data_IF_891434404232
#
_entry.id   IF_891434404232
#
_cell.length_a   1.000
_cell.length_b   1.000
_cell.length_c   1.000
_cell.angle_alpha   90.00
_cell.angle_beta   90.00
_cell.angle_gamma   90.00
#
_symmetry.space_group_name_H-M   'P 1'
#
loop_
_entity.id
_entity.type
_entity.pdbx_description
1 polymer ?
#
# COMPACT_ATOMS: atom_id res chain seq x y z
N UNK A 1 -17.47 4.14 -20.29
CA UNK A 1 -17.10 4.56 -18.79
C UNK A 1 -15.68 3.91 -18.23
N UNK A 2 -15.52 2.47 -18.98
CA UNK A 2 -14.61 1.49 -18.39
C UNK A 2 -12.74 2.20 -18.91
N UNK A 3 -13.06 2.93 -19.78
CA UNK A 3 -11.79 3.21 -20.94
C UNK A 3 -11.03 2.05 -21.12
N UNK A 4 -11.49 0.73 -21.83
CA UNK A 4 -10.38 -0.03 -21.63
C UNK A 4 -9.60 -0.09 -22.66
N UNK A 5 -8.89 -0.65 -22.76
CA UNK A 5 -7.60 -0.50 -23.94
C UNK A 5 -6.77 -1.99 -23.40
N UNK A 6 -6.73 -2.66 -24.71
CA UNK A 6 -5.97 -3.85 -24.88
C UNK A 6 -4.99 -4.09 -25.94
N UNK A 7 -4.09 -4.33 -25.69
CA UNK A 7 -2.45 -4.78 -26.87
C UNK A 7 -2.04 -5.68 -26.55
N UNK A 8 -2.18 -7.05 -27.79
CA UNK A 8 -1.24 -8.09 -27.56
C UNK A 8 -0.78 -8.39 -28.52
N UNK A 9 0.58 -8.88 -28.35
CA UNK A 9 1.78 -9.38 -29.70
C UNK A 9 1.92 -11.11 -29.43
N UNK A 10 1.83 -11.99 -30.29
CA UNK A 10 2.87 -13.36 -30.33
C UNK A 10 3.15 -13.26 -31.04
N UNK A 11 4.77 -13.95 -30.75
CA UNK A 11 5.66 -14.33 -31.91
C UNK A 11 5.94 -16.02 -31.06
N UNK A 12 6.28 -16.46 -32.26
CA UNK A 12 6.60 -17.81 -32.41
C UNK A 12 7.31 -18.73 -33.00
N UNK A 13 7.98 -19.73 -32.84
CA UNK A 13 8.69 -20.14 -34.56
C UNK A 13 9.65 -21.06 -34.36
N UNK A 14 10.34 -21.60 -35.22
CA UNK A 14 11.84 -22.39 -35.26
C UNK A 14 12.97 -21.14 -34.72
N UNK A 15 13.87 -21.81 -34.12
CA UNK A 15 15.35 -20.84 -33.98
C UNK A 15 16.48 -21.87 -35.20
N UNK A 16 16.37 -22.80 -34.52
CA UNK A 16 17.02 -24.00 -35.44
C UNK A 16 16.78 -25.15 -35.71
N UNK A 17 17.19 -26.02 -37.15
CA UNK A 17 16.96 -26.70 -37.97
C UNK A 17 17.45 -27.64 -38.02
N UNK A 18 17.18 -28.98 -37.85
CA UNK A 18 18.48 -30.08 -38.30
C UNK A 18 18.15 -30.17 -39.56
N UNK A 19 19.24 -30.10 -40.46
CA UNK A 19 19.70 -29.87 -41.81
C UNK A 19 19.35 -31.19 -42.47
N UNK A 20 19.64 -32.17 -42.12
CA UNK A 20 19.15 -33.47 -42.43
C UNK A 20 17.78 -33.66 -42.37
N UNK A 21 17.07 -33.76 -41.66
CA UNK A 21 15.59 -34.15 -41.13
C UNK A 21 14.35 -32.81 -41.41
N UNK A 22 14.98 -31.40 -41.73
CA UNK A 22 14.18 -30.67 -42.17
C UNK A 22 13.46 -30.43 -41.06
N UNK A 23 13.74 -30.71 -39.22
CA UNK A 23 12.74 -30.48 -38.40
C UNK A 23 13.49 -29.65 -37.62
N UNK A 24 12.59 -28.82 -36.76
CA UNK A 24 13.40 -28.26 -35.76
C UNK A 24 14.08 -28.63 -34.51
N UNK A 25 14.69 -28.36 -34.09
CA UNK A 25 15.58 -29.11 -32.83
C UNK A 25 15.30 -27.51 -31.88
N UNK A 26 15.30 -26.45 -32.47
CA UNK A 26 14.69 -25.55 -30.96
C UNK A 26 13.76 -24.57 -31.65
N UNK A 27 12.61 -24.43 -30.74
CA UNK A 27 12.13 -23.43 -30.86
C UNK A 27 11.52 -22.68 -29.92
N UNK A 28 10.62 -21.66 -30.09
CA UNK A 28 10.55 -19.89 -29.58
C UNK A 28 8.49 -19.87 -29.39
N UNK A 29 8.32 -19.57 -28.19
CA UNK A 29 7.30 -19.07 -28.20
C UNK A 29 7.46 -17.84 -27.27
N UNK A 30 6.96 -16.35 -27.41
CA UNK A 30 7.30 -14.98 -26.74
C UNK A 30 5.48 -14.37 -26.77
N UNK A 31 4.86 -14.38 -25.70
CA UNK A 31 3.80 -13.61 -25.93
C UNK A 31 3.52 -12.37 -24.78
N UNK A 32 3.32 -11.70 -25.03
CA UNK A 32 3.04 -10.33 -24.17
C UNK A 32 1.45 -9.82 -24.38
N UNK A 33 1.23 -9.06 -23.41
CA UNK A 33 -0.45 -8.14 -23.06
C UNK A 33 -0.46 -6.89 -22.17
N UNK A 34 -0.60 -5.96 -22.89
CA UNK A 34 -0.45 -5.25 -22.09
C UNK A 34 -2.06 -4.50 -22.10
N UNK A 35 -2.90 -4.23 -20.39
CA UNK A 35 -4.33 -4.13 -20.33
C UNK A 35 -4.04 -2.66 -19.43
N UNK A 36 -4.71 -1.76 -19.81
CA UNK A 36 -5.16 -0.31 -18.92
C UNK A 36 -6.93 -0.59 -18.81
N UNK A 37 -7.17 0.07 -17.83
CA UNK A 37 -8.52 0.21 -17.06
C UNK A 37 -8.44 1.77 -16.53
N UNK A 38 -9.05 2.53 -16.97
CA UNK A 38 -9.50 3.41 -16.46
C UNK A 38 -10.41 3.79 -15.19
N UNK A 39 -11.55 2.51 -15.14
CA UNK A 39 -12.18 2.86 -13.86
C UNK A 39 -12.95 0.95 -14.36
N UNK A 40 -11.95 0.12 -13.37
CA UNK A 40 -12.53 -1.21 -13.54
C UNK A 40 -13.98 -1.77 -13.03
N UNK A 41 -14.38 -0.60 -11.89
CA UNK A 41 -16.03 -0.96 -11.68
C UNK A 41 -16.57 -0.20 -11.49
N UNK A 42 -16.96 0.41 -13.07
CA UNK A 42 -18.12 2.04 -12.71
C UNK A 42 -19.29 1.64 -12.66
N UNK A 43 -19.53 2.58 -11.83
CA UNK A 43 -20.74 2.43 -10.96
C UNK A 43 -22.35 2.81 -11.99
N UNK A 44 -23.10 2.76 -11.93
CA UNK A 44 -24.57 2.95 -12.47
C UNK A 44 -25.05 4.17 -12.82
N UNK A 45 -24.31 4.35 -11.83
CA UNK A 45 -25.06 6.25 -11.81
C UNK A 45 -23.83 6.89 -11.89
N UNK A 46 -24.00 8.27 -12.24
CA UNK A 46 -22.87 8.98 -12.71
C UNK A 46 -22.34 9.27 -11.09
N UNK A 47 -20.91 9.90 -10.53
CA UNK A 47 -20.14 9.69 -9.71
C UNK A 47 -20.10 11.32 -9.11
N UNK A 48 -20.50 11.75 -8.29
CA UNK A 48 -20.46 12.92 -7.58
C UNK A 48 -18.96 13.31 -7.52
N UNK A 49 -18.11 14.66 -7.61
CA UNK A 49 -17.08 14.90 -6.79
C UNK A 49 -17.44 16.73 -6.34
N UNK A 50 -16.47 17.07 -5.55
CA UNK A 50 -16.07 18.53 -5.30
C UNK A 50 -16.10 19.29 -6.65
N UNK A 51 -16.39 20.31 -7.16
CA UNK A 51 -15.52 21.27 -7.71
C UNK A 51 -14.44 22.05 -7.68
N UNK A 52 -13.63 21.93 -8.61
CA UNK A 52 -12.47 21.97 -8.77
C UNK A 52 -11.65 23.51 -7.75
N UNK A 53 -12.35 24.33 -7.86
CA UNK A 53 -12.56 25.49 -6.99
C UNK A 53 -12.53 25.49 -5.81
N UNK A 54 -13.94 25.18 -5.71
CA UNK A 54 -14.00 24.60 -4.12
C UNK A 54 -13.23 23.62 -2.82
N UNK A 55 -13.00 22.93 -4.04
CA UNK A 55 -11.95 21.81 -3.33
C UNK A 55 -10.07 22.49 -2.94
N UNK A 56 -10.02 23.48 -3.57
CA UNK A 56 -8.83 24.47 -4.01
C UNK A 56 -8.84 25.18 -2.37
N UNK A 57 -10.42 25.58 -2.56
CA UNK A 57 -10.68 26.72 -1.12
C UNK A 57 -10.57 25.38 0.00
N UNK A 58 -11.16 24.28 0.20
CA UNK A 58 -11.19 23.45 1.37
C UNK A 58 -9.78 22.88 1.33
N UNK A 59 -8.81 23.10 0.41
CA UNK A 59 -7.54 22.22 0.83
C UNK A 59 -7.30 23.59 1.77
N UNK A 60 -7.16 24.88 1.20
CA UNK A 60 -6.79 25.96 2.22
C UNK A 60 -6.97 26.39 3.07
N UNK A 61 -8.50 26.41 2.82
CA UNK A 61 -9.22 26.83 4.45
C UNK A 61 -9.95 25.72 4.46
N UNK A 62 -9.29 24.74 5.40
CA UNK A 62 -10.64 23.33 5.97
C UNK A 62 -10.94 23.52 7.36
N UNK A 63 -10.91 24.63 7.77
CA UNK A 63 -12.16 25.15 9.19
C UNK A 63 -12.06 26.17 9.19
N UNK A 64 -13.27 26.36 9.53
CA UNK A 64 -14.06 28.01 9.94
C UNK A 64 -14.38 28.16 10.88
N UNK A 65 -14.09 29.57 11.56
CA UNK A 65 -14.52 29.33 12.69
C UNK A 65 -16.57 29.28 13.02
N UNK A 66 -16.70 29.49 14.07
CA UNK A 66 -17.85 29.15 14.30
C UNK A 66 -18.57 30.53 14.40
N UNK A 67 -19.93 30.78 14.53
CA UNK A 67 -20.63 32.34 14.37
C UNK A 67 -20.80 33.10 16.13
N UNK A 68 -20.45 31.95 16.80
CA UNK A 68 -20.29 32.66 18.49
C UNK A 68 -18.80 32.88 18.69
N UNK A 69 -17.77 32.16 17.96
CA UNK A 69 -16.34 32.38 17.95
C UNK A 69 -16.18 31.57 18.82
N UNK A 70 -16.55 30.41 19.48
CA UNK A 70 -16.42 29.79 20.73
C UNK A 70 -15.49 28.32 20.17
N UNK A 71 -15.12 28.03 18.72
CA UNK A 71 -14.36 27.24 18.20
C UNK A 71 -14.43 27.05 16.80
N UNK A 72 -14.14 26.27 16.19
CA UNK A 72 -14.53 26.10 14.44
C UNK A 72 -15.05 24.94 14.23
N UNK A 73 -15.84 25.25 12.63
CA UNK A 73 -16.42 23.61 11.92
C UNK A 73 -15.59 23.41 10.90
N UNK A 74 -15.94 22.23 10.56
CA UNK A 74 -15.04 21.84 9.22
C UNK A 74 -15.68 22.30 8.21
N UNK A 75 -14.94 23.08 7.25
CA UNK A 75 -16.02 23.99 6.00
C UNK A 75 -16.64 22.77 4.91
N UNK A 76 -16.35 21.75 5.13
CA UNK A 76 -16.38 20.91 3.95
C UNK A 76 -17.97 20.37 4.77
N UNK A 77 -18.66 20.80 5.77
CA UNK A 77 -19.54 20.14 6.25
C UNK A 77 -20.98 21.24 5.72
N UNK A 78 -20.20 22.69 4.97
CA UNK A 78 -21.01 23.20 4.61
C UNK A 78 -21.29 23.19 3.06
N UNK A 79 -20.73 22.01 2.47
CA UNK A 79 -21.02 21.75 1.15
C UNK A 79 -22.38 22.14 0.62
N UNK A 80 -23.10 22.15 0.03
CA UNK A 80 -23.72 22.34 -0.88
C UNK A 80 -24.11 21.69 -2.22
N UNK A 81 -24.94 20.93 -2.92
CA UNK A 81 -25.25 20.29 -4.05
C UNK A 81 -24.57 21.50 -5.56
N UNK A 82 -24.74 22.62 -5.13
CA UNK A 82 -24.31 23.43 -6.20
C UNK A 82 -22.36 23.97 -5.86
N UNK A 83 -21.87 23.43 -4.96
CA UNK A 83 -20.71 22.96 -5.05
C UNK A 83 -19.69 21.94 -5.40
N UNK A 84 -21.58 20.76 -6.07
CA UNK A 84 -20.59 19.35 -6.46
C UNK A 84 -20.79 19.66 -8.05
N UNK A 85 -20.06 18.23 -8.52
CA UNK A 85 -20.26 17.83 -10.33
C UNK A 85 -20.30 16.82 -10.23
N UNK A 86 -20.58 15.96 -11.56
CA UNK A 86 -20.74 14.86 -11.69
C UNK A 86 -20.25 14.54 -12.73
N UNK A 87 -19.01 13.28 -12.56
CA UNK A 87 -18.12 12.91 -13.42
C UNK A 87 -18.82 11.11 -14.11
N UNK A 88 -18.35 10.86 -15.14
CA UNK A 88 -19.09 9.76 -15.82
C UNK A 88 -18.38 8.82 -15.50
N UNK A 89 -17.07 8.92 -14.81
CA UNK A 89 -16.02 7.66 -13.63
C UNK A 89 -15.45 7.98 -12.34
N UNK A 90 -15.43 6.61 -11.71
CA UNK A 90 -14.45 7.15 -10.51
C UNK A 90 -13.29 7.88 -11.00
N UNK A 91 -12.19 8.85 -9.86
CA UNK A 91 -11.48 9.68 -10.15
C UNK A 91 -10.37 9.08 -9.45
N UNK A 92 -8.99 8.66 -9.98
CA UNK A 92 -7.20 8.13 -9.76
C UNK A 92 -8.18 6.91 -9.14
N UNK A 93 -8.66 5.96 -9.71
CA UNK A 93 -8.82 4.78 -10.02
C UNK A 93 -8.22 3.44 -10.96
N UNK A 94 -7.72 4.03 -12.06
CA UNK A 94 -6.90 3.65 -13.06
C UNK A 94 -5.72 2.17 -12.52
N UNK A 95 -5.86 1.38 -13.47
CA UNK A 95 -4.87 -0.02 -13.32
C UNK A 95 -4.74 -0.41 -14.74
N UNK A 96 -3.36 -0.69 -14.69
CA UNK A 96 -2.47 -1.30 -15.53
C UNK A 96 -2.49 -2.87 -15.24
N UNK A 97 -2.00 -3.75 -16.39
CA UNK A 97 -1.79 -5.25 -16.27
C UNK A 97 -0.74 -5.52 -17.55
N UNK A 98 0.29 -5.51 -17.11
CA UNK A 98 1.26 -6.21 -18.19
C UNK A 98 1.43 -8.01 -17.83
N UNK A 99 1.22 -8.68 -18.49
CA UNK A 99 1.72 -9.87 -18.81
C UNK A 99 2.71 -10.38 -20.22
N UNK A 100 3.43 -11.24 -19.94
CA UNK A 100 4.63 -11.63 -20.14
C UNK A 100 4.75 -12.97 -20.23
N UNK A 101 4.71 -13.69 -21.34
CA UNK A 101 4.78 -15.48 -21.27
C UNK A 101 6.15 -15.62 -22.37
N UNK A 102 6.83 -16.97 -22.19
CA UNK A 102 8.03 -17.43 -23.03
C UNK A 102 8.15 -18.35 -22.54
N UNK A 103 8.68 -19.22 -23.24
CA UNK A 103 9.41 -20.65 -23.44
C UNK A 103 10.52 -21.13 -24.88
N UNK A 104 11.23 -21.63 -24.30
CA UNK A 104 12.57 -22.19 -25.86
C UNK A 104 11.95 -23.70 -25.03
N UNK A 105 11.97 -24.45 -26.73
CA UNK A 105 11.89 -25.84 -26.64
C UNK A 105 12.92 -26.38 -27.14
N UNK A 106 13.74 -26.92 -26.85
CA UNK A 106 15.02 -27.84 -27.09
C UNK A 106 14.91 -29.12 -27.30
N UNK A 107 15.21 -30.16 -28.49
CA UNK A 107 14.74 -31.50 -28.97
C UNK A 107 16.26 -31.42 -29.25
N UNK A 108 16.82 -32.06 -27.91
CA UNK A 108 18.17 -32.86 -27.59
C UNK A 108 18.39 -34.03 -28.15
N UNK A 109 17.58 -34.91 -28.73
CA UNK A 109 17.68 -36.18 -29.30
C UNK A 109 16.08 -36.22 -29.64
N UNK A 110 15.70 -37.21 -30.50
CA UNK A 110 14.85 -38.05 -30.90
C UNK A 110 13.93 -38.28 -29.61
N UNK A 111 14.46 -38.55 -28.82
CA UNK A 111 13.97 -39.11 -27.66
C UNK A 111 14.06 -37.75 -25.91
N UNK A 112 14.35 -37.30 -26.45
CA UNK A 112 15.02 -35.73 -25.24
C UNK A 112 14.46 -34.92 -25.48
N UNK A 113 13.95 -33.88 -24.78
CA UNK A 113 12.92 -32.58 -24.65
C UNK A 113 13.38 -31.26 -23.61
N UNK A 114 13.91 -30.63 -23.40
CA UNK A 114 14.35 -29.62 -22.91
C UNK A 114 13.38 -28.52 -23.24
N UNK A 115 12.49 -28.11 -21.83
CA UNK A 115 12.01 -26.88 -21.90
C UNK A 115 12.31 -25.61 -21.17
N UNK A 116 12.32 -24.40 -21.35
CA UNK A 116 12.97 -23.20 -20.83
C UNK A 116 11.93 -22.44 -20.69
N UNK A 117 10.49 -21.84 -19.65
CA UNK A 117 10.25 -20.96 -19.71
C UNK A 117 9.38 -20.25 -18.67
N UNK A 118 9.02 -19.68 -18.45
CA UNK A 118 8.41 -18.05 -17.56
C UNK A 118 7.42 -17.55 -17.72
N UNK A 119 6.64 -17.06 -16.61
CA UNK A 119 5.64 -16.14 -16.74
C UNK A 119 6.01 -14.94 -16.38
N UNK A 120 5.69 -13.02 -16.57
CA UNK A 120 5.79 -12.02 -15.57
C UNK A 120 4.53 -11.84 -16.03
N UNK A 121 3.76 -11.43 -14.36
CA UNK A 121 2.66 -10.37 -14.55
C UNK A 121 2.76 -9.28 -14.00
N UNK A 122 2.79 -8.45 -14.14
CA UNK A 122 2.23 -7.05 -13.22
C UNK A 122 1.17 -6.53 -13.27
N UNK A 123 0.74 -6.15 -11.98
CA UNK A 123 -0.79 -5.30 -11.73
C UNK A 123 -0.09 -4.48 -11.01
N UNK A 124 -0.14 -3.00 -11.71
CA UNK A 124 -0.17 -2.07 -10.83
C UNK A 124 -1.62 -0.69 -11.28
N UNK A 125 -1.83 0.48 -10.07
CA UNK A 125 -2.95 0.63 -9.89
C UNK A 125 -3.12 1.53 -8.98
N UNK A 126 -4.25 1.97 -8.82
CA UNK A 126 -4.95 2.57 -7.54
C UNK A 126 -6.03 2.03 -6.78
N UNK A 127 -6.17 1.53 -5.57
CA UNK A 127 -7.50 1.70 -4.78
C UNK A 127 -8.45 2.24 -4.58
N UNK A 128 -9.55 2.69 -5.28
CA UNK A 128 -10.34 3.75 -4.99
C UNK A 128 -10.95 3.26 -4.06
N UNK A 129 -11.26 3.97 -2.62
CA UNK A 129 -12.38 4.25 -1.78
C UNK A 129 -13.34 4.85 -2.15
N UNK A 130 -14.69 3.94 -1.67
CA UNK A 130 -16.06 5.48 -1.91
C UNK A 130 -16.09 6.66 -0.63
N UNK A 131 -15.08 6.45 0.38
CA UNK A 131 -15.40 7.59 0.75
C UNK A 131 -14.49 8.45 0.62
N UNK A 132 -13.43 7.71 -0.73
CA UNK A 132 -12.95 9.18 -1.04
C UNK A 132 -13.28 9.75 -2.00
N UNK A 133 -14.09 9.25 -2.55
CA UNK A 133 -14.53 9.62 -4.25
C UNK A 133 -14.93 11.06 -4.19
N UNK A 134 -15.73 12.02 -2.70
CA UNK A 134 -16.48 13.28 -3.33
C UNK A 134 -15.18 13.86 -3.05
N UNK A 135 -13.86 13.98 -2.51
CA UNK A 135 -13.27 15.25 -2.28
C UNK A 135 -11.81 14.76 -2.09
N UNK A 136 -11.33 13.73 -1.65
CA UNK A 136 -10.29 12.85 -1.71
C UNK A 136 -9.76 11.98 -2.12
N UNK A 137 -10.07 11.85 -3.18
CA UNK A 137 -9.83 10.73 -4.62
C UNK A 137 -8.28 10.89 -5.02
N UNK A 138 -7.46 11.78 -4.66
CA UNK A 138 -6.04 11.93 -4.76
C UNK A 138 -5.47 11.13 -4.10
N UNK A 139 -5.88 11.10 -2.81
CA UNK A 139 -5.23 10.13 -1.65
C UNK A 139 -5.49 8.81 -1.70
N UNK A 140 -6.04 8.23 -2.74
CA UNK A 140 -6.29 6.52 -2.98
C UNK A 140 -5.15 6.13 -3.24
N UNK A 141 -4.58 4.92 -2.59
CA UNK A 141 -3.76 4.18 -1.96
C UNK A 141 -2.84 3.65 -3.77
N UNK A 142 -1.59 3.89 -3.85
CA UNK A 142 -0.95 2.81 -4.68
C UNK A 142 -1.14 1.31 -4.74
N UNK A 143 -1.06 0.61 -5.63
CA UNK A 143 -0.88 -1.15 -5.32
C UNK A 143 0.26 -1.36 -6.70
N UNK A 144 0.84 -2.61 -6.16
CA UNK A 144 2.11 -2.78 -7.43
C UNK A 144 2.03 -4.34 -7.25
N UNK A 145 0.95 -5.53 -7.92
CA UNK A 145 1.71 -6.66 -7.74
C UNK A 145 2.34 -7.26 -9.01
N UNK A 146 3.75 -7.63 -8.29
CA UNK A 146 4.34 -8.71 -9.50
C UNK A 146 4.50 -10.02 -9.04
N UNK A 147 4.47 -10.68 -10.23
CA UNK A 147 4.70 -12.26 -10.11
C UNK A 147 5.70 -12.69 -11.20
N UNK A 148 6.33 -13.43 -10.80
CA UNK A 148 7.34 -14.14 -11.35
C UNK A 148 7.58 -15.28 -11.50
N UNK A 149 7.84 -16.26 -12.61
CA UNK A 149 7.78 -17.40 -12.07
C UNK A 149 8.76 -18.14 -13.58
N UNK A 150 9.66 -18.95 -13.54
CA UNK A 150 9.83 -20.05 -14.13
C UNK A 150 10.75 -21.19 -14.37
N UNK A 151 10.70 -22.46 -14.96
CA UNK A 151 10.73 -23.51 -14.53
C UNK A 151 11.38 -24.00 -15.87
N UNK A 152 12.49 -25.05 -15.95
CA UNK A 152 13.05 -25.74 -16.91
C UNK A 152 12.74 -27.31 -16.44
N UNK A 153 12.37 -27.70 -17.57
CA UNK A 153 11.61 -29.04 -17.71
C UNK A 153 12.48 -30.47 -18.84
N UNK A 154 12.73 -31.17 -17.91
CA UNK A 154 13.80 -32.18 -19.05
C UNK A 154 12.74 -33.53 -18.77
N UNK A 155 11.67 -33.92 -20.10
CA UNK A 155 11.58 -35.19 -20.33
C UNK A 155 12.57 -36.26 -21.44
N UNK A 156 12.34 -37.24 -20.75
CA UNK A 156 13.62 -38.25 -21.45
C UNK A 156 12.37 -39.55 -21.64
N UNK A 157 11.87 -39.79 -23.39
CA UNK A 157 11.39 -41.04 -23.25
C UNK A 157 12.09 -41.99 -23.56
N UNK A 158 12.11 -43.64 -23.09
CA UNK A 158 12.59 -44.80 -23.29
C UNK A 158 11.85 -45.44 -24.92
N UNK A 159 12.31 -45.75 -25.42
CA UNK A 159 12.45 -47.03 -26.61
C UNK A 159 11.17 -48.17 -26.40
N UNK A 160 10.60 -47.88 -27.43
CA UNK A 160 9.93 -49.20 -27.68
C UNK A 160 8.13 -48.13 -27.83
N UNK A 161 8.45 -47.36 -29.00
CA UNK A 161 6.91 -46.95 -29.23
C UNK A 161 6.65 -47.29 -30.38
N UNK A 162 5.70 -48.31 -30.09
CA UNK A 162 4.93 -49.03 -31.37
C UNK A 162 4.80 -50.62 -30.36
N UNK A 163 3.50 -51.01 -30.83
CA UNK A 163 2.74 -52.36 -30.59
C UNK A 163 3.67 -53.52 -30.87
N UNK A 164 4.33 -53.37 -31.66
CA UNK A 164 5.58 -54.27 -32.24
C UNK A 164 6.72 -54.42 -31.18
N UNK A 165 6.74 -53.59 -30.35
CA UNK A 165 8.06 -54.10 -29.17
C UNK A 165 8.25 -55.15 -28.45
N UNK A 166 9.01 -56.69 -28.44
CA UNK A 166 9.38 -57.01 -27.45
C UNK A 166 9.34 -56.97 -26.02
N UNK A 167 9.46 -55.70 -25.50
CA UNK A 167 9.88 -55.02 -24.56
C UNK A 167 8.25 -55.29 -23.66
N UNK A 168 8.72 -55.89 -22.40
CA UNK A 168 7.54 -56.20 -21.54
C UNK A 168 7.62 -54.37 -20.81
N UNK A 169 8.58 -53.35 -20.69
CA UNK A 169 7.85 -52.07 -20.75
C UNK A 169 7.78 -51.56 -21.56
N UNK A 170 6.21 -50.97 -22.19
CA UNK A 170 6.26 -49.74 -23.23
C UNK A 170 6.35 -48.66 -22.65
N UNK A 171 6.12 -47.38 -23.54
CA UNK A 171 5.78 -46.30 -23.74
C UNK A 171 6.08 -45.78 -22.21
N UNK A 172 7.36 -45.62 -21.83
CA UNK A 172 8.10 -45.68 -20.73
C UNK A 172 8.59 -43.84 -21.05
N UNK A 173 8.28 -42.94 -20.04
CA UNK A 173 8.99 -41.96 -20.19
C UNK A 173 8.93 -41.03 -18.66
N UNK A 174 10.09 -40.43 -18.42
CA UNK A 174 10.15 -39.11 -17.56
C UNK A 174 10.50 -38.07 -17.61
N UNK A 175 10.16 -37.25 -16.77
CA UNK A 175 10.01 -35.88 -16.64
C UNK A 175 10.43 -35.05 -15.20
N UNK A 176 11.54 -34.07 -15.13
CA UNK A 176 11.67 -33.84 -14.23
C UNK A 176 11.51 -32.35 -14.85
N UNK A 177 10.73 -31.33 -13.41
CA UNK A 177 10.98 -30.43 -13.48
C UNK A 177 11.57 -29.47 -12.39
N UNK A 178 12.05 -28.21 -12.43
CA UNK A 178 12.08 -27.90 -11.88
C UNK A 178 12.11 -26.23 -11.60
N UNK A 179 11.07 -25.52 -10.87
CA UNK A 179 9.91 -24.40 -11.13
C UNK A 179 10.55 -23.09 -9.86
N UNK A 180 10.76 -22.25 -10.13
CA UNK A 180 10.49 -21.09 -9.05
C UNK A 180 9.35 -20.08 -9.62
N UNK A 181 9.17 -19.56 -7.94
CA UNK A 181 7.89 -18.57 -8.17
C UNK A 181 8.31 -17.41 -7.46
N UNK A 182 8.34 -16.31 -7.74
CA UNK A 182 8.11 -15.15 -6.85
C UNK A 182 7.17 -14.16 -6.83
N UNK A 183 6.47 -13.76 -5.66
CA UNK A 183 5.01 -12.68 -6.06
C UNK A 183 5.98 -11.64 -4.95
N UNK A 184 5.49 -10.41 -5.10
CA UNK A 184 5.54 -8.95 -4.37
C UNK A 184 4.57 -8.19 -4.71
N UNK A 185 4.03 -8.30 -3.93
CA UNK A 185 2.93 -7.61 -3.30
C UNK A 185 2.87 -6.21 -2.48
N UNK A 186 2.82 -4.93 -2.88
CA UNK A 186 3.12 -3.70 -2.15
C UNK A 186 1.98 -2.99 -2.27
N UNK A 187 1.90 -2.14 -1.34
CA UNK A 187 0.50 -1.15 -1.04
C UNK A 187 0.83 0.16 -0.20
N UNK A 188 0.85 1.67 -0.95
CA UNK A 188 1.71 2.76 -0.35
C UNK A 188 0.72 4.10 -0.74
N UNK A 189 0.85 5.14 -0.39
CA UNK A 189 0.92 6.85 -0.16
C UNK A 189 1.68 6.87 -1.42
N UNK A 190 1.37 7.63 -2.49
CA UNK A 190 2.07 7.61 -3.95
C UNK A 190 3.13 8.71 -3.73
N UNK A 191 2.85 9.44 -2.72
CA UNK A 191 3.92 11.11 -2.26
C UNK A 191 4.90 10.39 -1.73
N UNK A 192 4.65 9.35 -0.43
CA UNK A 192 5.83 8.73 0.62
C UNK A 192 5.98 8.09 0.45
N UNK A 193 5.34 7.18 -0.33
CA UNK A 193 5.83 5.40 -0.49
C UNK A 193 6.61 4.68 0.98
N UNK A 194 7.99 4.51 0.72
CA UNK A 194 8.51 3.77 1.77
C UNK A 194 8.97 4.60 3.14
N UNK A 195 8.95 6.01 3.15
CA UNK A 195 8.76 7.44 3.82
C UNK A 195 8.02 6.72 5.19
N UNK A 196 7.55 5.80 5.69
CA UNK A 196 6.16 5.48 6.45
C UNK A 196 6.02 6.19 7.99
N UNK A 197 6.79 7.20 8.30
CA UNK A 197 7.29 8.72 9.47
C UNK A 197 6.30 9.62 8.30
N UNK A 198 6.54 9.57 7.46
CA UNK A 198 6.08 11.11 6.56
C UNK A 198 4.11 11.00 6.64
N UNK A 199 3.60 9.91 6.96
CA UNK A 199 2.16 9.67 6.61
C UNK A 199 1.48 10.09 7.65
N UNK A 200 1.49 10.73 8.47
CA UNK A 200 0.34 11.55 9.14
C UNK A 200 1.69 13.03 9.92
N UNK A 201 2.50 13.53 9.06
CA UNK A 201 3.47 14.37 10.04
C UNK A 201 2.73 15.57 9.44
N UNK A 202 2.12 16.31 10.46
CA UNK A 202 1.41 17.85 10.19
C UNK A 202 1.84 18.97 10.30
N UNK A 203 3.18 18.66 11.40
CA UNK A 203 4.28 19.38 11.65
C UNK A 203 5.17 19.51 12.65
N UNK A 204 5.92 20.27 13.30
CA UNK A 204 6.46 20.48 14.20
C UNK A 204 6.12 21.50 15.64
N UNK A 205 5.67 20.70 16.43
CA UNK A 205 5.19 21.21 17.76
C UNK A 205 6.49 21.39 19.14
N UNK A 206 6.79 22.87 19.18
CA UNK A 206 7.21 22.85 20.22
C UNK A 206 6.95 23.49 21.07
N UNK A 207 6.58 23.22 22.77
CA UNK A 207 5.88 23.61 23.94
C UNK A 207 6.69 24.00 24.85
N UNK A 208 6.60 25.52 25.16
CA UNK A 208 6.97 26.10 25.79
C UNK A 208 6.16 25.92 26.69
N UNK A 209 7.44 25.88 28.26
CA UNK A 209 7.26 25.94 29.31
C UNK A 209 7.29 26.54 30.21
N UNK A 210 6.43 27.28 31.60
CA UNK A 210 6.96 28.06 32.55
C UNK A 210 6.78 27.49 33.85
N UNK A 211 7.56 27.42 34.67
CA UNK A 211 7.86 27.01 36.11
C UNK A 211 7.61 27.95 37.08
N UNK A 212 6.81 27.98 38.02
CA UNK A 212 5.93 28.93 38.60
C UNK A 212 6.76 28.40 40.21
N UNK A 213 7.03 29.37 40.83
CA UNK A 213 8.05 29.10 42.51
C UNK A 213 7.14 29.98 43.14
N UNK A 214 7.03 29.58 44.51
CA UNK A 214 6.48 29.85 45.76
C UNK A 214 7.21 30.31 47.18
N UNK A 215 7.09 30.69 47.77
CA UNK A 215 8.03 31.02 48.75
C UNK A 215 6.96 30.03 49.57
N UNK A 216 7.58 29.23 50.38
CA UNK A 216 7.10 29.00 51.63
C UNK A 216 8.04 27.54 52.42
N UNK A 217 7.60 26.55 53.32
CA UNK A 217 8.49 25.32 54.00
C UNK A 217 7.80 24.28 52.44
N UNK A 218 8.92 23.53 52.77
CA UNK A 218 8.95 22.44 52.17
C UNK A 218 8.90 21.21 52.99
N UNK A 219 7.64 20.61 52.35
CA UNK A 219 6.90 19.97 53.24
C UNK A 219 7.85 18.37 53.66
N UNK A 220 8.84 18.07 52.89
CA UNK A 220 9.87 17.21 53.51
C UNK A 220 11.04 17.43 53.89
N UNK A 221 11.24 18.55 53.60
CA UNK A 221 12.69 18.94 54.32
C UNK A 221 12.23 20.05 54.98
N UNK A 222 11.67 20.74 55.79
CA UNK A 222 11.13 21.85 56.49
C UNK A 222 11.70 22.83 56.26
N UNK A 223 12.52 23.00 55.39
CA UNK A 223 13.75 24.21 54.58
C UNK A 223 12.26 25.48 54.41
N UNK A 224 12.70 26.58 54.44
CA UNK A 224 12.14 27.55 54.31
C UNK A 224 12.47 28.32 53.26
N UNK A 225 11.85 28.20 52.01
CA UNK A 225 12.66 28.83 50.94
C UNK A 225 11.51 28.91 49.65
N UNK A 226 12.18 29.24 48.47
CA UNK A 226 11.55 29.59 47.54
C UNK A 226 11.19 27.86 46.86
N UNK A 227 9.76 27.44 46.64
CA UNK A 227 10.23 25.72 45.86
C UNK A 227 9.17 25.95 44.41
N UNK A 228 9.30 24.85 44.01
CA UNK A 228 8.75 24.51 42.40
C UNK A 228 7.31 25.01 42.75
N UNK A 229 6.52 25.26 42.65
CA UNK A 229 4.83 24.63 42.90
C UNK A 229 4.46 23.78 41.39
N UNK A 230 4.85 24.13 40.35
CA UNK A 230 4.16 23.36 38.94
C UNK A 230 4.46 24.45 37.72
N UNK A 231 4.66 23.14 36.55
CA UNK A 231 5.09 23.65 35.32
C UNK A 231 3.86 23.86 34.93
N UNK A 232 4.07 25.02 34.19
CA UNK A 232 2.13 25.05 32.76
C UNK A 232 2.60 25.39 31.49
N UNK A 233 3.14 24.75 30.61
CA UNK A 233 2.46 24.87 29.31
C UNK A 233 1.76 26.19 28.78
N UNK A 234 2.77 27.23 28.63
CA UNK A 234 2.52 28.36 28.04
C UNK A 234 2.21 29.11 26.46
N UNK A 235 2.67 28.09 26.04
CA UNK A 235 2.52 28.44 24.32
C UNK A 235 2.97 26.79 23.85
N UNK A 236 2.24 26.82 22.25
CA UNK A 236 3.14 25.63 21.23
C UNK A 236 3.09 26.63 20.06
N UNK A 237 4.34 26.44 19.80
CA UNK A 237 4.49 26.62 18.67
C UNK A 237 4.93 25.80 17.59
N UNK A 238 4.04 26.49 16.33
CA UNK A 238 3.78 25.27 15.42
C UNK A 238 4.28 25.92 13.83
N UNK A 239 5.35 24.79 13.30
CA UNK A 239 5.81 25.08 11.91
C UNK A 239 5.39 24.08 11.11
N UNK A 240 4.21 24.20 9.89
CA UNK A 240 3.72 23.52 9.06
C UNK A 240 4.38 22.44 8.36
N UNK A 241 4.24 21.25 8.44
CA UNK A 241 4.71 19.83 7.24
C UNK A 241 4.69 20.52 5.71
N UNK A 242 5.62 20.34 5.45
CA UNK A 242 5.99 20.46 4.18
C UNK A 242 5.59 18.86 2.92
N UNK A 243 5.65 17.76 3.69
CA UNK A 243 4.95 16.68 3.20
C UNK A 243 3.48 16.33 3.36
N UNK A 244 2.80 17.23 3.86
CA UNK A 244 1.63 17.04 4.04
C UNK A 244 0.97 18.29 4.03
N UNK A 245 1.13 18.78 3.27
CA UNK A 245 0.35 20.85 3.59
C UNK A 245 -0.83 20.87 3.68
N UNK A 246 -1.83 19.97 2.89
CA UNK A 246 -3.15 20.15 3.15
C UNK A 246 -3.64 19.93 4.88
N UNK A 247 -3.06 19.04 4.84
CA UNK A 247 -3.17 18.18 6.76
C UNK A 247 -2.44 19.42 7.44
N UNK A 248 -1.65 19.81 7.37
CA UNK A 248 -1.03 20.48 8.20
C UNK A 248 -2.15 21.71 8.15
N UNK A 249 -2.79 22.66 7.14
CA UNK A 249 -3.74 23.62 6.96
C UNK A 249 -4.80 23.25 8.04
N UNK A 250 -5.07 22.31 8.66
CA UNK A 250 -5.98 22.38 9.60
C UNK A 250 -5.36 22.75 10.98
N UNK A 251 -4.17 22.79 11.22
CA UNK A 251 -3.44 23.32 12.70
C UNK A 251 -3.34 25.10 12.03
N UNK A 252 -2.47 25.38 10.63
CA UNK A 252 -2.06 26.61 10.20
C UNK A 252 -3.85 27.47 10.49
N UNK A 253 -4.82 26.78 9.97
CA UNK A 253 -6.53 27.56 10.13
C UNK A 253 -6.00 28.01 11.04
N UNK A 254 -6.54 26.75 12.14
CA UNK A 254 -6.70 26.56 13.84
C UNK A 254 -5.99 28.28 14.62
N UNK A 255 -4.59 28.00 14.36
CA UNK A 255 -3.50 29.43 14.63
C UNK A 255 -3.76 30.95 14.01
N UNK A 256 -4.49 30.68 12.81
CA UNK A 256 -4.65 31.90 12.03
C UNK A 256 -5.96 32.77 13.11
N UNK A 257 -6.95 31.82 12.96
CA UNK A 257 -8.23 32.01 13.44
C UNK A 257 -7.89 32.82 15.17
N UNK A 258 -7.01 32.20 15.78
CA UNK A 258 -6.91 32.39 17.07
C UNK A 258 -6.04 33.95 17.04
N UNK A 259 -5.04 33.71 16.09
CA UNK A 259 -4.15 35.28 16.58
C UNK A 259 -5.17 36.39 15.77
N UNK A 260 -5.94 36.05 14.88
CA UNK A 260 -6.97 36.72 14.23
C UNK A 260 -8.26 37.51 15.18
N UNK A 261 -8.25 37.05 16.45
CA UNK A 261 -9.50 36.73 17.70
C UNK A 261 -10.54 36.28 17.08
N UNK A 262 -10.49 35.73 15.79
CA UNK A 262 -11.89 35.09 15.33
C UNK A 262 -12.95 33.96 15.94
N UNK A 263 -11.96 33.56 16.76
CA UNK A 263 -12.26 32.54 17.79
C UNK A 263 -11.47 32.51 19.19
N UNK A 264 -12.32 32.48 20.61
CA UNK A 264 -11.76 32.63 21.76
C UNK A 264 -10.63 31.66 22.40
N UNK A 265 -10.37 30.42 21.77
CA UNK A 265 -9.64 29.32 22.01
C UNK A 265 -8.15 29.46 22.22
N UNK A 266 -7.24 28.73 23.07
CA UNK A 266 -5.69 29.41 23.27
C UNK A 266 -4.93 28.02 22.68
N UNK A 267 -3.84 28.37 22.16
CA UNK A 267 -3.00 27.78 21.73
C UNK A 267 -1.69 27.12 22.75
N UNK A 268 -2.06 27.37 24.07
CA UNK A 268 -1.02 26.51 24.81
C UNK A 268 -0.67 26.04 24.99
N UNK A 269 -1.46 24.59 24.94
CA UNK A 269 -1.00 23.23 25.13
C UNK A 269 -1.59 22.36 23.40
N UNK A 270 -1.34 21.40 23.61
CA UNK A 270 -2.07 20.14 22.64
C UNK A 270 -3.17 19.74 22.29
N UNK A 271 -3.90 20.03 23.55
CA UNK A 271 -5.23 20.05 23.97
C UNK A 271 -6.27 20.78 23.23
N UNK A 272 -5.70 21.96 23.87
CA UNK A 272 -6.45 23.36 23.03
C UNK A 272 -6.77 23.19 21.27
N UNK A 273 -5.32 22.92 21.45
CA UNK A 273 -5.19 22.87 19.77
C UNK A 273 -5.93 21.50 18.91
N UNK A 274 -5.77 20.43 19.59
CA UNK A 274 -6.58 19.70 18.97
C UNK A 274 -7.97 19.69 19.41
N UNK A 275 -8.77 20.16 20.73
CA UNK A 275 -10.07 20.48 20.62
C UNK A 275 -10.55 21.30 19.50
N UNK A 276 -9.75 22.47 19.24
CA UNK A 276 -10.16 23.60 18.73
C UNK A 276 -10.31 23.06 16.86
N UNK A 277 -9.93 21.93 16.94
CA UNK A 277 -10.11 21.09 15.41
C UNK A 277 -8.83 21.05 14.49
N UNK A 278 -7.46 21.76 15.67
CA UNK A 278 -6.31 21.55 14.45
C UNK A 278 -5.78 19.98 14.69
N UNK A 279 -5.13 19.55 14.14
CA UNK A 279 -4.46 18.23 13.72
C UNK A 279 -3.05 17.95 14.53
N UNK A 280 -2.70 17.10 15.37
CA UNK A 280 -1.44 16.47 15.86
C UNK A 280 -1.34 15.40 14.71
N UNK A 281 0.09 15.11 14.75
CA UNK A 281 1.03 14.41 14.45
C UNK A 281 0.54 13.06 14.57
N UNK A 282 0.03 11.93 13.47
CA UNK A 282 -0.36 10.73 13.18
C UNK A 282 -1.76 10.99 13.30
N UNK A 283 -2.19 12.02 13.35
CA UNK A 283 -3.95 12.42 13.44
C UNK A 283 -4.68 12.02 11.79
N UNK A 284 -6.00 12.14 11.58
CA UNK A 284 -6.72 12.39 10.14
C UNK A 284 -7.91 13.61 10.57
N UNK A 285 -8.06 13.94 9.92
CA UNK A 285 -9.35 15.07 9.67
C UNK A 285 -10.52 14.50 10.17
N UNK A 286 -11.49 14.59 10.52
CA UNK A 286 -13.00 13.83 10.51
C UNK A 286 -13.64 13.82 9.63
N UNK A 287 -14.20 12.28 8.91
CA UNK A 287 -14.90 12.16 7.87
C UNK A 287 -16.20 13.31 8.04
N UNK A 288 -16.18 13.66 6.67
CA UNK A 288 -17.60 14.55 6.56
C UNK A 288 -18.68 13.54 6.29
N UNK A 289 -19.98 13.85 6.97
CA UNK A 289 -20.93 13.33 7.33
C UNK A 289 -21.08 11.90 7.57
N UNK A 290 -20.09 11.41 8.15
CA UNK A 290 -19.39 9.98 8.61
C UNK A 290 -19.55 8.96 7.31
N UNK A 291 -19.61 9.34 6.30
CA UNK A 291 -19.19 8.78 4.90
C UNK A 291 -17.96 9.34 4.00
N UNK A 292 -17.40 10.28 3.67
CA UNK A 292 -16.75 10.77 3.12
C UNK A 292 -15.57 11.42 3.82
N UNK A 293 -14.11 11.16 3.49
CA UNK A 293 -12.66 11.60 3.47
C UNK A 293 -12.79 12.67 3.26
N UNK A 294 -12.54 13.29 4.83
CA UNK A 294 -11.98 15.23 4.36
C UNK A 294 -11.18 15.48 3.21
N UNK A 295 -10.61 16.40 3.43
CA UNK A 295 -9.44 16.83 2.10
C UNK A 295 -8.42 16.57 3.60
N UNK A 296 -7.29 16.46 2.80
CA UNK A 296 -6.17 15.84 3.56
C UNK A 296 -5.47 14.52 4.15
N UNK A 297 -7.06 14.12 4.17
CA UNK A 297 -6.90 12.62 4.80
C UNK A 297 -5.86 11.91 3.85
N UNK A 298 -4.59 11.91 4.18
CA UNK A 298 -4.11 10.76 3.83
C UNK A 298 -4.19 9.35 4.00
N UNK A 299 -3.87 8.58 2.63
CA UNK A 299 -3.67 6.89 3.23
C UNK A 299 -2.46 6.53 4.10
N UNK A 300 -3.18 5.45 5.08
CA UNK A 300 -2.40 5.08 6.47
C UNK A 300 -1.56 4.33 6.10
N UNK A 301 -2.37 2.95 5.69
CA UNK A 301 -1.45 1.51 5.10
C UNK A 301 -0.62 1.40 3.99
N UNK A 302 0.36 1.27 5.09
CA UNK A 302 1.89 0.38 3.82
C UNK A 302 1.87 -0.47 4.18
N UNK A 303 2.06 -1.35 3.01
CA UNK A 303 2.46 -3.11 3.18
C UNK A 303 3.41 -3.41 2.27
N UNK A 304 3.80 -4.50 2.11
CA UNK A 304 5.13 -5.02 1.50
C UNK A 304 4.93 -6.65 1.80
N UNK A 305 4.43 -7.48 1.08
CA UNK A 305 4.89 -8.94 0.95
C UNK A 305 5.23 -8.98 -0.17
N UNK A 306 6.34 -10.55 0.17
CA UNK A 306 6.72 -11.47 -0.77
C UNK A 306 7.01 -12.69 -0.16
N UNK A 307 6.68 -13.16 -0.96
CA UNK A 307 6.19 -15.00 -1.31
C UNK A 307 7.06 -15.76 -2.38
N UNK A 308 7.69 -16.36 -2.07
CA UNK A 308 8.94 -17.09 -2.56
C UNK A 308 8.78 -19.04 -2.53
N UNK A 309 8.79 -19.53 -3.72
CA UNK A 309 8.26 -20.94 -3.59
C UNK A 309 9.65 -21.62 -4.85
N UNK A 310 10.42 -22.46 -4.18
CA UNK A 310 11.10 -23.18 -4.91
C UNK A 310 10.30 -24.61 -5.32
N UNK A 311 10.21 -25.93 -6.18
CA UNK A 311 9.44 -26.95 -6.55
C UNK A 311 10.10 -27.61 -7.54
N UNK A 312 10.67 -28.90 -7.14
CA UNK A 312 11.41 -29.86 -7.96
C UNK A 312 10.24 -31.26 -7.98
N UNK A 313 9.69 -31.46 -9.21
CA UNK A 313 9.05 -32.75 -9.36
C UNK A 313 9.56 -33.07 -10.27
N UNK A 314 9.21 -35.09 -9.91
CA UNK A 314 9.01 -35.83 -11.15
C UNK A 314 8.57 -37.04 -10.96
N UNK A 315 8.53 -37.15 -12.19
CA UNK A 315 7.27 -38.18 -12.46
C UNK A 315 7.49 -39.26 -13.34
N UNK A 316 7.05 -40.37 -13.62
CA UNK A 316 7.35 -41.14 -14.40
C UNK A 316 6.25 -42.17 -14.82
N UNK A 317 5.88 -42.90 -16.06
CA UNK A 317 4.52 -43.26 -16.82
C UNK A 317 5.45 -44.10 -17.48
N UNK A 318 5.14 -45.56 -17.18
CA UNK A 318 5.11 -46.62 -18.32
C UNK A 318 3.84 -47.83 -18.56
N UNK A 319 4.02 -48.18 -18.96
CA UNK A 319 3.21 -49.76 -19.54
C UNK A 319 3.58 -51.07 -19.00
N UNK A 320 3.23 -51.87 -18.20
CA UNK A 320 3.47 -53.34 -18.18
C UNK A 320 2.36 -53.98 -18.34
N UNK A 321 2.12 -54.88 -19.70
CA UNK A 321 1.42 -55.49 -19.86
C UNK A 321 0.31 -55.17 -20.22
N UNK A 322 -0.95 -55.19 -19.13
CA UNK A 322 -2.38 -54.19 -19.21
C UNK A 322 -2.33 -53.42 -18.53
N UNK A 323 -0.95 -53.05 -17.81
CA UNK A 323 -1.04 -51.76 -16.79
C UNK A 323 -0.39 -50.60 -16.96
N UNK A 324 -1.02 -49.43 -16.81
CA UNK A 324 -0.14 -48.45 -16.89
C UNK A 324 -0.03 -47.98 -15.51
N UNK A 325 1.36 -47.45 -15.27
CA UNK A 325 1.43 -47.19 -14.13
C UNK A 325 2.21 -45.87 -14.15
N UNK A 326 2.03 -44.61 -13.20
CA UNK A 326 2.03 -43.32 -13.08
C UNK A 326 2.83 -43.47 -11.62
N UNK A 327 4.18 -42.66 -11.19
CA UNK A 327 4.43 -42.49 -9.79
C UNK A 327 5.58 -40.92 -10.07
N UNK A 328 5.05 -40.55 -9.54
CA UNK A 328 5.69 -39.22 -8.83
C UNK A 328 5.77 -39.00 -7.62
N UNK A 329 7.15 -38.11 -7.69
CA UNK A 329 7.97 -37.23 -6.58
C UNK A 329 7.64 -35.44 -6.74
N UNK A 330 7.24 -35.29 -5.69
CA UNK A 330 7.77 -33.56 -5.47
C UNK A 330 8.27 -32.97 -4.10
N UNK A 331 8.82 -32.15 -4.05
CA UNK A 331 9.45 -31.19 -3.42
C UNK A 331 9.47 -30.05 -3.04
N UNK A 332 8.68 -29.79 -2.46
CA UNK A 332 8.54 -27.67 -2.33
C UNK A 332 8.72 -27.66 -1.13
N UNK A 333 9.79 -26.30 -1.54
CA UNK A 333 10.24 -25.54 -0.35
C UNK A 333 9.17 -23.60 -0.81
N UNK A 334 8.77 -23.48 0.88
CA UNK A 334 7.75 -21.94 0.23
C UNK A 334 8.34 -21.02 1.71
N UNK A 335 8.56 -19.30 1.12
CA UNK A 335 9.22 -18.41 2.27
C UNK A 335 7.91 -17.54 1.91
N UNK A 336 7.15 -17.05 2.89
CA UNK A 336 6.19 -15.86 2.97
C UNK A 336 6.67 -15.32 4.18
N UNK A 337 6.89 -13.79 3.15
CA UNK A 337 7.22 -12.56 4.31
C UNK A 337 6.10 -11.54 4.33
N UNK A 338 5.64 -10.85 5.07
CA UNK A 338 5.22 -9.97 5.17
C UNK A 338 5.18 -8.80 5.90
N UNK A 339 5.27 -7.79 6.11
CA UNK A 339 5.32 -6.67 6.46
C UNK A 339 3.84 -5.20 6.38
N UNK A 340 3.33 -4.91 7.31
CA UNK A 340 2.74 -4.04 7.10
C UNK A 340 2.34 -3.15 8.37
N UNK A 341 2.03 -2.17 8.21
CA UNK A 341 2.22 -0.82 9.49
C UNK A 341 1.03 0.39 8.64
N UNK A 342 0.42 0.73 9.80
CA UNK A 342 -0.61 1.69 9.46
C UNK A 342 0.51 3.37 9.81
N UNK A 343 1.19 3.67 9.01
CA UNK A 343 2.34 5.13 9.12
C UNK A 343 1.70 6.08 10.03
N UNK A 344 0.06 6.30 9.94
CA UNK A 344 -0.25 7.65 10.99
C UNK A 344 -0.11 6.86 12.72
N UNK A 345 -0.50 5.44 12.55
CA UNK A 345 -0.78 5.59 14.29
C UNK A 345 1.00 5.33 15.15
N UNK A 346 2.04 5.38 14.12
CA UNK A 346 3.21 4.75 14.75
C UNK A 346 4.01 6.60 15.30
N UNK A 347 3.11 7.66 14.74
CA UNK A 347 3.10 8.69 15.82
C UNK A 347 2.38 8.72 17.13
N UNK A 348 1.17 7.89 17.16
CA UNK A 348 0.47 7.84 18.42
C UNK A 348 1.15 7.27 19.23
N UNK A 349 1.93 6.04 18.47
CA UNK A 349 2.70 5.02 19.28
C UNK A 349 3.99 5.65 19.77
N UNK A 350 4.53 6.13 19.14
CA UNK A 350 6.18 7.32 19.61
C UNK A 350 5.69 8.07 20.48
N UNK A 351 4.26 8.73 20.73
CA UNK A 351 3.68 9.96 22.14
C UNK A 351 3.90 8.68 23.10
N UNK A 352 3.11 7.73 23.38
CA UNK A 352 2.74 6.88 24.26
C UNK A 352 4.00 6.45 25.19
N UNK A 353 4.88 5.77 24.12
CA UNK A 353 6.28 5.24 24.57
C UNK A 353 7.39 6.20 25.10
N UNK A 354 7.14 7.57 24.54
CA UNK A 354 7.82 8.82 25.26
C UNK A 354 7.20 9.52 26.48
N UNK A 355 6.26 8.65 26.69
CA UNK A 355 5.18 9.03 28.34
C UNK A 355 5.64 8.03 28.95
N UNK A 356 5.96 6.41 28.37
CA UNK A 356 5.86 5.50 29.47
C UNK A 356 6.73 5.16 30.77
N UNK A 357 7.81 5.61 30.38
CA UNK A 357 8.43 6.21 31.74
C UNK A 357 7.64 7.09 32.99
N UNK A 358 6.64 7.79 32.35
CA UNK A 358 5.93 8.34 33.26
C UNK A 358 4.93 7.27 34.82
N UNK A 359 4.69 6.24 33.94
CA UNK A 359 4.27 5.13 34.71
C UNK A 359 5.42 4.17 35.57
N UNK A 360 6.22 4.26 35.07
CA UNK A 360 7.21 4.10 36.48
C UNK A 360 8.07 4.16 37.14
N UNK A 361 7.17 5.70 37.56
CA UNK A 361 7.64 6.90 38.28
C UNK A 361 6.71 6.43 39.74
N UNK A 362 7.42 5.99 40.42
CA UNK A 362 7.16 5.66 42.10
C UNK A 362 6.82 7.12 43.16
N UNK A 363 5.25 7.13 42.72
CA UNK A 363 4.55 8.29 43.20
C UNK A 363 4.31 8.22 45.12
N UNK A 364 4.22 6.95 45.80
CA UNK A 364 4.27 6.97 47.01
C UNK A 364 5.60 7.25 47.66
N UNK A 365 6.94 7.12 47.01
CA UNK A 365 8.41 7.67 47.46
C UNK A 365 8.88 8.61 46.52
N UNK A 366 8.41 9.63 46.08
CA UNK A 366 8.79 10.51 45.05
C UNK A 366 10.41 11.19 45.74
N UNK A 367 11.41 11.17 44.96
CA UNK A 367 12.87 11.33 45.84
C UNK A 367 12.33 13.02 45.30
#
# INVERSE_FOLDING_TARGET
PYNYNLAGLTIGGPLLFNKEKNAPLVGYLLAAEFQHNGDDRPYATPVWKVKDDVLENLNNNPLLPTAAGLGTIRAAELLRLDDLETVSRRLNVARNNIRATGNINIKTSDRTNLVIGGRFIQNYGRNGSRSNALMNYQNNSVFNSRDFSTYVRFTQQFGGIGEDSESLIKNAYYTIQADYTRNLDRTWDDRHRDNIFQYGHVGTFETQRTSFYGYGEDEKTGILGYRKLLDLDTAVVFTPSSYNPILANYTSSYYDMVANGQISNSIDNLVNIQQGGGLLNGQAPYSVYSLFGNVGAVQSSYSYSQDEQFRITASTNFDIGAHSLIAGLEYEQRFDRYFGVAGRNLWTLMRNLQNDHMKELDTDNPI
#
